data_IF_910907923560
#
_entry.id   IF_910907923560
#
_cell.length_a   1.000
_cell.length_b   1.000
_cell.length_c   1.000
_cell.angle_alpha   90.00
_cell.angle_beta   90.00
_cell.angle_gamma   90.00
#
_symmetry.space_group_name_H-M   'P 1'
#
loop_
_entity.id
_entity.type
_entity.pdbx_description
1 polymer ?
#
# COMPACT_ATOMS: atom_id res chain seq x y z
N UNK A 1 -12.63 6.24 -6.61
CA UNK A 1 -13.45 5.99 -4.83
C UNK A 1 -14.79 5.62 -4.86
N UNK A 2 -15.20 4.69 -3.99
CA UNK A 2 -16.02 4.14 -3.93
C UNK A 2 -16.17 4.04 -2.64
N UNK A 3 -17.44 4.42 -2.14
CA UNK A 3 -18.11 3.96 -0.62
C UNK A 3 -19.36 2.96 -0.27
N UNK A 4 -19.18 2.73 0.30
CA UNK A 4 -20.52 1.98 0.62
C UNK A 4 -20.76 1.58 2.08
N UNK A 5 -21.81 2.49 2.10
CA UNK A 5 -22.08 2.60 3.62
C UNK A 5 -23.16 1.69 4.34
N UNK A 6 -23.47 0.18 3.33
CA UNK A 6 -24.03 -0.94 3.80
C UNK A 6 -23.49 -1.81 4.70
N UNK A 7 -21.91 -1.90 3.77
CA UNK A 7 -21.36 -3.17 4.33
C UNK A 7 -19.84 -2.26 4.89
N UNK A 8 -20.36 -0.67 5.32
CA UNK A 8 -18.99 -0.02 5.64
C UNK A 8 -17.44 -0.39 5.36
N UNK A 9 -17.55 0.25 4.21
CA UNK A 9 -16.28 0.39 3.56
C UNK A 9 -16.08 1.21 2.63
N UNK A 10 -14.86 1.59 2.28
CA UNK A 10 -14.58 2.95 1.48
C UNK A 10 -13.16 2.09 0.77
N UNK A 11 -13.31 2.17 -0.97
CA UNK A 11 -11.95 2.06 -1.73
C UNK A 11 -11.68 3.04 -2.87
N UNK A 12 -10.37 3.23 -2.49
CA UNK A 12 -9.33 4.14 -3.15
C UNK A 12 -8.75 3.65 -4.38
N UNK A 13 -9.06 3.97 -5.14
CA UNK A 13 -7.90 3.29 -6.49
C UNK A 13 -7.21 3.75 -7.25
N UNK A 14 -6.11 4.00 -7.78
CA UNK A 14 -5.23 4.95 -8.90
C UNK A 14 -5.30 3.79 -9.38
N UNK A 15 -5.24 4.58 -10.93
CA UNK A 15 -4.11 4.12 -11.85
C UNK A 15 -2.75 4.75 -12.05
N UNK A 16 -1.58 4.73 -12.97
CA UNK A 16 -0.78 4.63 -13.38
C UNK A 16 0.72 4.24 -12.28
N UNK A 17 1.57 4.77 -12.20
CA UNK A 17 3.07 3.98 -11.85
C UNK A 17 2.95 3.51 -10.62
N UNK A 18 2.70 2.05 -9.79
CA UNK A 18 2.38 1.70 -8.67
C UNK A 18 3.77 1.10 -7.95
N UNK A 19 3.42 0.61 -6.73
CA UNK A 19 4.09 0.18 -5.91
C UNK A 19 5.29 -0.94 -6.14
N UNK A 20 6.39 -0.99 -6.38
CA UNK A 20 7.01 -2.43 -7.15
C UNK A 20 6.71 -3.66 -6.16
N UNK A 21 6.48 -4.22 -6.72
CA UNK A 21 5.97 -5.65 -5.66
C UNK A 21 7.36 -6.65 -6.01
N UNK A 22 8.24 -6.06 -5.07
CA UNK A 22 9.36 -6.68 -4.74
C UNK A 22 9.59 -6.86 -3.81
N UNK A 23 11.18 -7.50 -3.24
CA UNK A 23 11.18 -7.42 -1.91
C UNK A 23 12.75 -6.45 -1.25
N UNK A 24 12.41 -5.65 -0.52
CA UNK A 24 13.26 -4.36 0.10
C UNK A 24 14.38 -4.77 0.68
N UNK A 25 15.43 -4.72 0.22
CA UNK A 25 16.61 -5.24 0.01
C UNK A 25 17.25 -5.31 1.17
N UNK A 26 16.74 -4.03 2.29
CA UNK A 26 17.37 -3.63 3.89
C UNK A 26 16.30 -4.76 4.80
N UNK A 27 15.40 -3.96 4.97
CA UNK A 27 13.79 -4.72 5.17
C UNK A 27 13.88 -5.75 5.33
N UNK A 28 14.18 -6.74 4.29
CA UNK A 28 13.74 -7.97 4.05
C UNK A 28 12.15 -8.36 3.96
N UNK A 29 11.38 -7.31 3.50
CA UNK A 29 9.79 -7.79 3.23
C UNK A 29 9.40 -6.92 1.72
N UNK A 30 7.74 -7.57 1.34
CA UNK A 30 7.75 -6.65 0.59
C UNK A 30 7.67 -5.06 0.38
N UNK A 31 7.45 -4.48 -0.70
CA UNK A 31 7.56 -3.17 -0.05
C UNK A 31 6.19 -2.61 -0.42
N UNK A 32 5.12 -2.45 -1.12
CA UNK A 32 3.90 -2.39 -0.49
C UNK A 32 3.14 -2.83 0.89
N UNK A 33 3.66 -4.01 1.43
CA UNK A 33 3.84 -3.87 3.63
C UNK A 33 4.62 -3.52 3.88
N UNK A 34 5.75 -2.70 3.80
CA UNK A 34 6.55 -1.63 4.31
C UNK A 34 5.77 -0.45 4.40
N UNK A 35 5.32 0.12 3.40
CA UNK A 35 4.79 1.39 2.95
C UNK A 35 3.47 1.65 3.52
N UNK A 36 2.86 0.44 4.06
CA UNK A 36 1.33 0.25 4.19
C UNK A 36 1.20 -0.41 5.54
N UNK A 37 2.23 -1.10 6.26
CA UNK A 37 2.04 -1.59 7.29
C UNK A 37 3.09 -0.90 8.33
N UNK A 38 4.15 -0.19 8.17
CA UNK A 38 5.30 -0.07 8.98
C UNK A 38 4.77 1.63 9.20
N UNK A 39 4.82 2.49 10.22
CA UNK A 39 5.31 3.58 10.68
C UNK A 39 6.53 4.25 10.29
N UNK A 40 6.70 5.38 10.27
CA UNK A 40 7.93 5.83 9.42
C UNK A 40 8.70 5.63 8.16
N UNK A 41 7.73 5.06 6.98
CA UNK A 41 8.38 5.18 6.06
C UNK A 41 7.66 5.63 4.82
N UNK A 42 8.49 6.52 4.45
CA UNK A 42 8.10 7.10 3.10
C UNK A 42 9.01 7.29 2.24
N UNK A 43 9.14 7.79 0.77
CA UNK A 43 9.44 7.84 0.02
C UNK A 43 10.00 9.47 0.11
N UNK A 44 9.52 10.60 1.00
CA UNK A 44 9.28 11.57 1.08
C UNK A 44 10.42 12.63 2.05
N UNK A 45 11.07 11.56 2.29
CA UNK A 45 12.34 11.93 3.85
C UNK A 45 13.13 12.99 3.34
N UNK A 46 13.69 13.15 1.71
CA UNK A 46 14.60 13.72 1.46
C UNK A 46 14.16 15.23 1.09
N UNK A 47 14.32 16.08 2.01
CA UNK A 47 13.79 17.63 2.23
C UNK A 47 14.92 18.26 0.74
N UNK A 48 16.07 17.47 0.60
CA UNK A 48 16.90 18.19 -0.52
C UNK A 48 16.52 18.07 -2.02
N UNK A 49 15.54 16.97 -1.99
CA UNK A 49 14.37 16.68 -3.47
C UNK A 49 13.64 17.92 -3.59
N UNK A 50 13.35 18.75 -4.51
CA UNK A 50 12.15 19.51 -4.48
C UNK A 50 10.50 18.54 -5.02
N UNK A 51 9.96 18.53 -4.19
CA UNK A 51 9.06 17.48 -4.39
C UNK A 51 7.61 18.79 -4.11
N UNK A 52 6.93 18.62 -5.27
CA UNK A 52 5.62 19.43 -4.90
C UNK A 52 4.30 18.26 -4.48
N UNK A 53 4.77 17.20 -3.80
CA UNK A 53 3.88 16.17 -3.19
C UNK A 53 2.98 16.60 -1.72
N UNK A 54 1.97 16.27 -1.52
CA UNK A 54 1.60 16.56 -0.16
C UNK A 54 2.14 15.52 1.16
N UNK A 55 2.69 14.41 0.88
CA UNK A 55 3.00 13.75 1.69
C UNK A 55 4.12 13.85 2.31
N UNK A 56 4.41 13.72 3.30
CA UNK A 56 5.72 13.96 4.42
C UNK A 56 6.14 13.03 5.26
N UNK A 57 5.59 13.13 6.04
CA UNK A 57 5.93 12.18 7.34
C UNK A 57 5.57 10.90 7.26
N UNK A 58 4.93 10.27 6.54
CA UNK A 58 5.03 8.65 5.78
C UNK A 58 3.93 8.00 7.23
N UNK A 59 2.97 8.58 7.90
CA UNK A 59 2.10 8.29 8.32
C UNK A 59 0.27 7.91 7.91
N UNK A 60 0.67 8.89 6.89
CA UNK A 60 -1.13 8.68 6.44
C UNK A 60 -1.92 7.49 6.09
N UNK A 61 -0.81 6.80 5.22
CA UNK A 61 -1.75 5.31 5.18
C UNK A 61 -1.95 4.35 6.18
N UNK A 62 -0.97 4.55 6.97
CA UNK A 62 -0.59 3.12 8.44
C UNK A 62 -2.29 4.13 9.31
N UNK A 63 -1.98 5.46 9.69
CA UNK A 63 -3.10 5.96 10.35
C UNK A 63 -4.44 5.44 9.72
N UNK A 64 -4.63 5.22 8.47
CA UNK A 64 -5.99 4.86 7.79
C UNK A 64 -6.35 3.16 8.29
N UNK A 65 -4.81 2.27 8.59
CA UNK A 65 -4.68 1.30 8.77
C UNK A 65 -5.46 0.96 10.40
N UNK A 66 -4.31 1.97 10.91
CA UNK A 66 -4.51 1.73 12.59
C UNK A 66 -6.21 2.15 12.88
N UNK A 67 -6.72 2.69 12.48
CA UNK A 67 -7.95 3.17 12.81
C UNK A 67 -8.99 1.99 11.69
N UNK A 68 -8.81 1.10 11.15
CA UNK A 68 -9.80 0.26 10.36
C UNK A 68 -9.90 -1.26 11.16
N UNK A 69 -11.33 -1.91 11.20
CA UNK A 69 -11.24 -3.05 11.84
C UNK A 69 -10.41 -3.89 10.67
N UNK A 70 -10.27 -3.46 9.13
CA UNK A 70 -9.94 -4.50 8.33
C UNK A 70 -9.26 -3.67 7.44
N UNK A 71 -7.82 -3.90 6.62
CA UNK A 71 -7.42 -2.85 5.42
C UNK A 71 -6.78 -3.84 4.89
N UNK A 72 -7.41 -3.79 3.49
CA UNK A 72 -6.54 -3.89 2.52
C UNK A 72 -5.66 -3.30 1.37
N UNK A 73 -4.78 -4.34 0.98
CA UNK A 73 -3.96 -3.27 -0.29
C UNK A 73 -3.89 -4.48 -1.10
N UNK A 74 -4.29 -3.95 -2.41
CA UNK A 74 -3.91 -4.56 -4.17
C UNK A 74 -3.12 -3.25 -4.84
N UNK A 75 -2.14 -4.19 -5.67
CA UNK A 75 -1.19 -3.78 -6.63
C UNK A 75 -1.00 -4.35 -7.43
N UNK A 76 -1.27 -4.28 -8.74
CA UNK A 76 -0.91 -4.58 -9.91
C UNK A 76 0.07 -3.87 -10.54
N UNK A 77 1.67 -4.31 -10.44
CA UNK A 77 3.15 -4.30 -11.16
C UNK A 77 2.96 -4.94 -12.21
N UNK A 78 2.57 -4.30 -13.84
CA UNK A 78 2.57 -4.75 -14.93
C UNK A 78 4.29 -4.75 -15.68
N UNK A 79 5.03 -4.10 -14.81
CA UNK A 79 6.61 -3.79 -15.21
C UNK A 79 7.27 -5.81 -14.46
N UNK A 80 6.70 -5.53 -13.46
CA UNK A 80 7.51 -7.40 -12.73
C UNK A 80 6.33 -8.50 -12.96
N UNK A 81 5.17 -8.03 -13.43
CA UNK A 81 4.16 -9.11 -14.35
C UNK A 81 3.79 -10.04 -12.43
N UNK A 82 3.34 -8.59 -11.79
CA UNK A 82 2.96 -9.74 -10.49
C UNK A 82 1.56 -9.07 -9.53
N UNK A 83 0.81 -9.21 -8.96
CA UNK A 83 -0.22 -8.91 -8.51
C UNK A 83 -0.05 -9.33 -6.94
N UNK A 84 -0.06 -8.09 -5.71
CA UNK A 84 -0.36 -7.95 -4.48
C UNK A 84 -1.27 -7.88 -4.08
N UNK A 85 -1.46 -8.84 -3.02
CA UNK A 85 -2.45 -8.63 -2.36
C UNK A 85 -2.28 -8.44 -0.54
N UNK A 86 -2.61 -8.25 0.47
CA UNK A 86 -2.15 -8.10 1.52
C UNK A 86 -2.77 -8.04 2.49
N UNK A 87 -3.59 -7.96 3.90
CA UNK A 87 -5.04 -7.78 4.38
C UNK A 87 -4.93 -7.70 6.35
N UNK A 88 -4.70 -6.61 6.81
CA UNK A 88 -4.26 -6.22 7.95
C UNK A 88 -6.02 -6.34 8.81
N UNK A 89 -6.21 -6.59 9.73
CA UNK A 89 -7.50 -7.01 11.12
C UNK A 89 -7.02 -6.15 12.25
N UNK A 90 -7.35 -5.68 12.76
CA UNK A 90 -7.60 -5.35 14.25
C UNK A 90 -6.91 -4.55 14.45
N UNK A 91 -6.74 -2.88 13.43
CA UNK A 91 -5.85 -1.66 14.00
C UNK A 91 -4.89 -2.32 13.70
N UNK A 92 -4.63 -2.59 12.69
CA UNK A 92 -2.92 -2.66 12.16
C UNK A 92 -2.58 -4.35 13.43
N UNK A 93 -3.03 -4.62 14.21
CA UNK A 93 -2.85 -5.68 15.03
C UNK A 93 -2.27 -6.86 14.98
N UNK A 94 -2.91 -7.42 13.68
CA UNK A 94 -3.04 -8.53 12.80
C UNK A 94 -2.51 -8.50 11.18
N UNK A 95 -1.35 -8.63 10.51
CA UNK A 95 -0.60 -8.72 9.68
C UNK A 95 -1.10 -10.32 8.85
N UNK A 96 -1.70 -9.94 7.84
CA UNK A 96 -1.97 -11.11 6.82
C UNK A 96 -0.87 -11.71 6.08
N UNK A 97 -0.85 -12.37 5.69
CA UNK A 97 0.47 -13.12 4.87
C UNK A 97 0.22 -12.59 3.17
N UNK A 98 1.16 -12.13 2.87
CA UNK A 98 0.62 -11.63 1.07
C UNK A 98 0.53 -12.70 0.25
N UNK A 99 -0.05 -12.18 -0.56
CA UNK A 99 -0.52 -13.32 -1.94
C UNK A 99 -0.05 -12.85 -2.94
N UNK A 100 1.11 -13.02 -3.93
CA UNK A 100 1.38 -13.12 -4.94
C UNK A 100 0.93 -13.30 -6.20
N UNK A 101 0.61 -13.50 -6.95
CA UNK A 101 0.35 -13.73 -8.32
C UNK A 101 0.17 -12.97 -9.37
N UNK A 102 0.57 -13.91 -10.69
CA UNK A 102 0.93 -13.31 -12.08
C UNK A 102 0.40 -12.59 -12.30
N UNK A 103 0.26 -11.57 -12.94
CA UNK A 103 -0.44 -10.12 -13.38
C UNK A 103 0.27 -10.00 -14.93
N UNK A 104 -0.64 -9.58 -15.97
CA UNK A 104 -0.27 -8.90 -17.32
C UNK A 104 -0.62 -7.53 -17.81
N UNK A 105 -1.86 -7.29 -16.52
CA UNK A 105 -2.31 -5.56 -16.48
C UNK A 105 -1.69 -4.89 -16.48
N UNK A 106 -2.63 -3.74 -16.43
CA UNK A 106 -2.07 -2.25 -16.20
C UNK A 106 -1.65 -1.61 -14.71
N UNK A 107 -0.80 -0.83 -14.30
CA UNK A 107 -0.52 -0.34 -13.31
C UNK A 107 -1.33 -0.03 -12.63
N UNK A 108 -1.99 -0.15 -11.18
CA UNK A 108 -2.52 0.24 -10.10
C UNK A 108 -2.54 0.07 -8.67
N UNK A 109 -2.79 0.92 -7.88
CA UNK A 109 -2.84 0.24 -6.30
C UNK A 109 -4.86 0.55 -6.11
N UNK A 110 -5.23 -0.11 -5.11
CA UNK A 110 -6.13 -0.36 -4.90
C UNK A 110 -6.49 -0.46 -2.93
#
# INVERSE_FOLDING_TARGET
VTINEAENWVSVENDGATLPVEIHKEHKMHVPEMVFGHLLTSDNYDDDEEKITGGRNGYGAKLTNIFSKKFVIECGDGKRKKKYLQTWEDNMGTKGKPSITQYAGKDYTK
#
